data_IF_141763883013
#
_entry.id   IF_141763883013
#
_cell.length_a   1.000
_cell.length_b   1.000
_cell.length_c   1.000
_cell.angle_alpha   90.00
_cell.angle_beta   90.00
_cell.angle_gamma   90.00
#
_symmetry.space_group_name_H-M   'P 1'
#
loop_
_entity.id
_entity.type
_entity.pdbx_description
1 polymer ?
#
# COMPACT_ATOMS: atom_id res chain seq x y z
N UNK A 1 49.07 13.92 -25.25
CA UNK A 1 48.82 13.78 -23.87
C UNK A 1 47.01 14.07 -23.79
N UNK A 2 46.41 14.53 -24.48
CA UNK A 2 44.79 14.57 -24.38
C UNK A 2 44.29 13.39 -24.60
N UNK A 3 44.46 12.39 -25.81
CA UNK A 3 43.96 11.13 -25.65
C UNK A 3 43.52 9.96 -24.75
N UNK A 4 44.68 10.37 -23.73
CA UNK A 4 44.39 9.33 -22.95
C UNK A 4 43.86 9.15 -21.34
N UNK A 5 44.06 10.86 -21.53
CA UNK A 5 43.07 11.12 -20.35
C UNK A 5 41.30 11.40 -20.55
N UNK A 6 41.16 11.34 -21.59
CA UNK A 6 39.30 10.40 -22.12
C UNK A 6 39.33 9.44 -22.17
N UNK A 7 40.43 8.17 -22.50
CA UNK A 7 39.77 6.47 -22.34
C UNK A 7 39.65 6.76 -21.24
N UNK A 8 40.59 7.11 -19.69
CA UNK A 8 40.77 6.55 -18.11
C UNK A 8 39.31 7.27 -17.82
N UNK A 9 38.60 8.08 -18.16
CA UNK A 9 38.12 8.79 -17.52
C UNK A 9 36.54 7.86 -18.07
N UNK A 10 36.23 7.83 -18.79
CA UNK A 10 35.03 6.69 -19.39
C UNK A 10 35.23 5.53 -18.89
N UNK A 11 36.36 4.52 -18.59
CA UNK A 11 36.55 3.80 -18.11
C UNK A 11 36.18 3.83 -16.42
N UNK A 12 36.64 4.82 -15.99
CA UNK A 12 36.43 5.28 -14.54
C UNK A 12 34.80 5.35 -14.08
N UNK A 13 34.38 6.35 -15.19
CA UNK A 13 32.86 6.48 -15.21
C UNK A 13 31.79 5.11 -15.18
N UNK A 14 32.27 3.81 -16.38
CA UNK A 14 31.62 2.79 -16.03
C UNK A 14 32.01 1.71 -15.05
N UNK A 15 33.24 2.12 -14.35
CA UNK A 15 33.54 0.92 -13.18
C UNK A 15 32.90 1.64 -12.25
N UNK A 16 32.25 2.84 -12.15
CA UNK A 16 31.64 3.79 -10.91
C UNK A 16 30.10 2.97 -10.80
N UNK A 17 29.56 3.25 -12.51
CA UNK A 17 28.52 2.58 -12.89
C UNK A 17 28.24 1.01 -12.47
N UNK A 18 28.71 0.44 -12.95
CA UNK A 18 29.12 -0.76 -12.37
C UNK A 18 28.98 -1.46 -10.87
N UNK A 19 30.05 -0.70 -10.05
CA UNK A 19 30.24 -0.81 -8.53
C UNK A 19 28.90 -0.22 -7.85
N UNK A 20 28.43 1.00 -8.37
CA UNK A 20 27.00 1.03 -7.57
C UNK A 20 26.40 0.39 -7.70
N UNK A 21 25.85 -0.23 -9.43
CA UNK A 21 24.76 -1.01 -9.54
C UNK A 21 25.09 -2.44 -8.52
N UNK A 22 25.88 -2.96 -8.76
CA UNK A 22 26.37 -3.70 -7.83
C UNK A 22 26.14 -3.89 -6.25
N UNK A 23 26.37 -2.70 -6.07
CA UNK A 23 26.11 -2.19 -4.33
C UNK A 23 24.69 -2.25 -4.30
N UNK A 24 23.67 -1.61 -5.39
CA UNK A 24 22.24 -1.82 -4.85
C UNK A 24 21.92 -2.86 -5.08
N UNK A 25 22.13 -3.80 -6.19
CA UNK A 25 21.55 -5.25 -6.23
C UNK A 25 22.16 -6.05 -4.43
N UNK A 26 23.20 -5.50 -4.23
CA UNK A 26 23.65 -6.47 -2.87
C UNK A 26 22.61 -5.66 -1.60
N UNK A 27 22.09 -4.60 -1.64
CA UNK A 27 21.40 -3.73 -0.71
C UNK A 27 20.50 -4.54 -0.77
N UNK A 28 19.32 -4.55 -2.06
CA UNK A 28 18.05 -5.07 -2.05
C UNK A 28 18.00 -6.90 -1.77
N UNK A 29 19.42 -7.04 -2.46
CA UNK A 29 19.04 -8.61 -1.78
C UNK A 29 19.09 -8.54 -0.23
N UNK A 30 19.71 -8.04 0.07
CA UNK A 30 20.28 -7.95 1.62
C UNK A 30 18.95 -7.39 2.73
N UNK A 31 18.43 -6.32 1.43
CA UNK A 31 16.88 -6.16 2.45
C UNK A 31 15.57 -6.89 2.45
N UNK A 32 15.86 -7.99 0.83
CA UNK A 32 14.95 -8.77 0.83
C UNK A 32 15.15 -10.15 2.23
N UNK A 33 16.31 -10.10 2.08
CA UNK A 33 16.64 -11.62 3.08
C UNK A 33 16.29 -11.33 4.39
N UNK A 34 16.65 -10.42 4.70
CA UNK A 34 16.61 -9.51 6.51
C UNK A 34 15.17 -9.15 6.34
N UNK A 35 14.46 -9.05 5.22
CA UNK A 35 13.08 -8.99 5.31
C UNK A 35 11.61 -10.51 5.70
N UNK A 36 12.62 -11.44 4.49
CA UNK A 36 11.87 -12.66 4.96
C UNK A 36 12.49 -13.60 5.76
N UNK A 37 13.46 -13.46 6.58
CA UNK A 37 14.41 -13.55 7.54
C UNK A 37 13.32 -13.44 8.94
N UNK A 38 12.72 -11.98 8.79
CA UNK A 38 12.30 -11.12 9.89
C UNK A 38 10.56 -11.84 10.29
N UNK A 39 10.51 -11.74 9.02
CA UNK A 39 8.91 -12.47 8.43
C UNK A 39 8.75 -13.81 9.01
N UNK A 40 9.82 -14.78 8.61
CA UNK A 40 10.02 -16.46 9.34
C UNK A 40 9.78 -16.13 10.81
N UNK A 41 10.77 -15.36 11.40
CA UNK A 41 11.30 -15.49 13.20
C UNK A 41 9.76 -14.95 14.05
N UNK A 42 9.26 -13.96 13.13
CA UNK A 42 7.39 -13.63 13.60
C UNK A 42 6.68 -14.47 13.38
N UNK A 43 6.93 -15.12 12.19
CA UNK A 43 5.61 -16.22 12.00
C UNK A 43 6.10 -17.37 13.03
N UNK A 44 7.10 -17.82 13.12
CA UNK A 44 7.37 -19.05 14.23
C UNK A 44 7.06 -18.57 15.59
N UNK A 45 7.38 -17.41 16.02
CA UNK A 45 7.30 -17.03 17.37
C UNK A 45 5.63 -16.64 17.73
N UNK A 46 4.93 -16.39 16.78
CA UNK A 46 3.27 -16.55 16.63
C UNK A 46 2.82 -18.04 16.68
N UNK A 47 3.54 -18.67 15.93
CA UNK A 47 3.24 -20.44 16.03
C UNK A 47 3.93 -20.93 17.04
N UNK A 48 4.72 -20.66 18.12
CA UNK A 48 4.89 -21.11 19.59
C UNK A 48 4.13 -20.65 20.26
N UNK A 49 4.14 -19.22 20.51
CA UNK A 49 3.00 -18.94 21.55
C UNK A 49 1.52 -19.00 21.52
N UNK A 50 1.05 -19.07 20.09
CA UNK A 50 -0.43 -20.04 19.81
C UNK A 50 -0.17 -21.25 20.39
N UNK A 51 0.89 -22.04 20.05
CA UNK A 51 0.66 -23.73 20.33
C UNK A 51 0.68 -23.71 22.15
N UNK A 52 1.66 -22.38 22.63
CA UNK A 52 1.61 -22.50 23.52
C UNK A 52 0.48 -22.43 25.06
N UNK A 53 -0.02 -21.44 24.32
CA UNK A 53 -1.59 -20.73 24.58
C UNK A 53 -2.57 -21.68 24.94
N UNK A 54 -2.66 -22.18 23.43
CA UNK A 54 -3.65 -23.45 23.43
C UNK A 54 -3.14 -24.82 24.18
N UNK A 55 -1.95 -24.83 24.30
CA UNK A 55 -1.63 -26.42 26.02
C UNK A 55 -1.82 -25.87 26.96
N UNK A 56 -1.55 -25.01 27.29
CA UNK A 56 -1.63 -24.54 29.08
C UNK A 56 -3.64 -24.28 28.89
N UNK A 57 -4.35 -23.59 28.12
CA UNK A 57 -5.68 -23.52 28.28
C UNK A 57 -5.86 -24.98 28.60
N UNK A 58 -5.57 -26.37 27.54
CA UNK A 58 -6.37 -27.53 27.40
C UNK A 58 -5.91 -27.59 29.03
N UNK A 59 -4.45 -28.16 29.25
CA UNK A 59 -3.91 -28.50 30.24
C UNK A 59 -4.90 -27.74 31.53
N UNK A 60 -5.05 -26.47 31.66
CA UNK A 60 -6.13 -25.83 32.72
C UNK A 60 -7.64 -26.81 32.65
N UNK A 61 -8.06 -26.53 31.50
CA UNK A 61 -9.28 -27.29 31.19
C UNK A 61 -9.53 -28.40 31.45
N UNK A 62 -8.50 -29.66 31.18
CA UNK A 62 -8.76 -30.81 32.17
C UNK A 62 -8.29 -31.16 33.50
N UNK A 63 -7.74 -29.91 33.96
CA UNK A 63 -7.05 -29.88 35.57
C UNK A 63 -8.56 -29.43 35.88
N UNK A 64 -9.23 -29.11 35.58
CA UNK A 64 -10.83 -28.39 36.49
C UNK A 64 -12.02 -29.50 36.50
N UNK A 65 -11.59 -30.20 34.74
CA UNK A 65 -12.98 -31.32 34.68
C UNK A 65 -12.66 -32.78 35.88
N UNK A 66 -11.28 -32.44 36.02
CA UNK A 66 -10.73 -34.03 36.99
C UNK A 66 -10.95 -33.17 38.39
N UNK A 67 -11.04 -31.94 38.77
CA UNK A 67 -11.51 -31.63 39.85
C UNK A 67 -12.65 -31.40 40.30
N UNK A 68 -13.57 -30.90 39.65
CA UNK A 68 -15.23 -31.43 39.24
C UNK A 68 -15.42 -32.63 39.24
N UNK A 69 -15.16 -33.46 38.73
CA UNK A 69 -15.49 -35.24 38.96
C UNK A 69 -15.17 -35.40 40.22
N UNK A 70 -14.04 -35.61 40.65
CA UNK A 70 -14.05 -35.68 42.26
C UNK A 70 -14.73 -35.36 42.49
N UNK A 71 -15.08 -33.73 42.57
CA UNK A 71 -16.26 -33.14 44.09
C UNK A 71 -17.37 -33.76 43.61
N UNK A 72 -17.73 -34.31 42.48
CA UNK A 72 -19.32 -34.96 42.49
C UNK A 72 -18.90 -36.11 43.05
N UNK A 73 -18.34 -36.73 42.81
CA UNK A 73 -18.19 -38.56 43.37
C UNK A 73 -18.03 -38.38 45.34
N UNK A 74 -17.11 -37.55 45.77
CA UNK A 74 -17.85 -37.29 47.05
C UNK A 74 -18.58 -36.98 47.26
N UNK A 75 -19.88 -35.98 46.79
CA UNK A 75 -21.07 -35.36 47.00
C UNK A 75 -21.93 -36.90 47.17
N UNK A 76 -21.66 -37.47 46.13
CA UNK A 76 -22.30 -38.77 45.76
C UNK A 76 -22.53 -39.69 47.43
N UNK A 77 -21.15 -39.83 47.44
CA UNK A 77 -20.81 -40.62 48.55
C UNK A 77 -21.56 -40.08 49.44
N UNK A 78 -21.20 -38.81 50.17
CA UNK A 78 -22.11 -38.57 50.96
C UNK A 78 -23.23 -38.76 51.59
N UNK A 79 -24.12 -37.86 50.19
CA UNK A 79 -25.86 -38.07 50.17
C UNK A 79 -25.79 -39.76 50.53
N UNK A 80 -25.70 -40.50 49.51
CA UNK A 80 -25.56 -42.55 50.22
C UNK A 80 -25.71 -42.84 51.39
N UNK A 81 -24.36 -42.28 52.12
CA UNK A 81 -23.98 -42.35 53.84
C UNK A 81 -25.16 -41.66 54.21
N UNK A 82 -25.22 -40.41 54.13
CA UNK A 82 -26.80 -39.51 54.91
C UNK A 82 -28.20 -40.51 54.50
N UNK A 83 -28.06 -40.95 53.25
CA UNK A 83 -29.71 -41.83 53.09
C UNK A 83 -29.95 -43.01 53.77
N UNK A 84 -28.46 -43.37 54.11
CA UNK A 84 -28.87 -45.12 54.88
C UNK A 84 -28.92 -44.48 56.13
N UNK A 85 -28.25 -43.38 57.23
CA UNK A 85 -28.40 -43.09 58.14
C UNK A 85 -29.93 -42.41 58.20
N UNK A 86 -30.77 -41.55 56.99
CA UNK A 86 -31.90 -41.40 57.52
C UNK A 86 -32.77 -42.69 57.45
N UNK A 87 -32.85 -43.84 56.73
CA UNK A 87 -33.46 -45.32 56.22
C UNK A 87 -33.53 -45.71 57.65
N UNK A 88 -32.35 -45.66 58.70
CA UNK A 88 -32.20 -46.73 59.74
C UNK A 88 -33.18 -45.76 61.31
N UNK A 89 -32.84 -44.69 60.90
CA UNK A 89 -33.56 -43.24 62.13
C UNK A 89 -35.20 -43.30 62.34
N UNK A 90 -35.93 -43.66 61.11
CA UNK A 90 -37.26 -43.01 61.06
C UNK A 90 -38.34 -44.28 62.11
N UNK A 91 -38.11 -45.97 61.56
CA UNK A 91 -39.18 -46.25 62.72
C UNK A 91 -39.22 -46.73 64.02
N UNK A 92 -38.55 -46.24 64.38
CA UNK A 92 -38.18 -46.58 66.38
C UNK A 92 -38.99 -45.32 67.14
N UNK A 93 -38.93 -44.21 66.82
CA UNK A 93 -39.59 -43.43 67.58
C UNK A 93 -40.93 -43.40 67.35
N UNK A 94 -42.07 -43.98 67.09
CA UNK A 94 -43.29 -43.60 67.09
C UNK A 94 -43.79 -44.69 68.05
N UNK A 95 -43.05 -45.95 68.33
CA UNK A 95 -43.29 -47.74 69.07
C UNK A 95 -43.16 -47.15 70.36
N UNK A 96 -42.04 -46.41 70.66
CA UNK A 96 -41.40 -46.19 71.79
C UNK A 96 -42.39 -45.55 72.66
N UNK A 97 -42.64 -44.32 72.06
CA UNK A 97 -43.73 -43.49 72.63
C UNK A 97 -45.54 -44.02 72.95
N UNK A 98 -46.07 -44.73 72.08
CA UNK A 98 -47.12 -45.30 72.41
C UNK A 98 -46.75 -46.18 73.50
N UNK A 99 -45.42 -47.79 73.62
CA UNK A 99 -45.17 -47.91 74.67
C UNK A 99 -45.80 -47.59 76.28
N UNK A 100 -45.12 -46.48 76.29
CA UNK A 100 -44.52 -45.10 77.31
C UNK A 100 -45.89 -44.65 77.59
N UNK A 101 -46.84 -44.22 76.54
CA UNK A 101 -48.27 -43.79 76.80
C UNK A 101 -48.87 -44.71 77.64
N UNK A 102 -48.76 -46.75 77.46
CA UNK A 102 -49.67 -47.47 77.73
C UNK A 102 -48.80 -47.78 79.12
N UNK A 103 -47.71 -47.96 79.29
CA UNK A 103 -47.23 -47.90 80.71
C UNK A 103 -47.43 -46.70 81.91
N UNK A 104 -47.96 -45.49 81.01
CA UNK A 104 -48.52 -44.58 81.91
C UNK A 104 -49.60 -44.53 82.18
N UNK A 105 -50.15 -45.18 81.71
CA UNK A 105 -52.03 -45.44 81.84
C UNK A 105 -52.17 -46.61 82.98
N UNK A 106 -51.27 -47.51 82.50
CA UNK A 106 -51.37 -48.84 83.59
C UNK A 106 -50.81 -48.55 84.98
N UNK A 107 -49.70 -47.64 85.19
CA UNK A 107 -49.29 -47.04 86.27
C UNK A 107 -50.63 -46.43 87.00
N UNK A 108 -51.13 -45.22 86.11
CA UNK A 108 -52.67 -44.48 86.69
C UNK A 108 -53.46 -45.73 87.45
N UNK A 109 -53.65 -46.21 86.61
CA UNK A 109 -55.12 -47.75 86.77
C UNK A 109 -54.70 -48.88 88.46
N UNK A 110 -52.75 -48.86 88.16
CA UNK A 110 -52.79 -49.80 89.38
C UNK A 110 -52.66 -49.11 90.65
N UNK A 111 -52.42 -47.25 90.77
CA UNK A 111 -52.34 -46.62 91.83
C UNK A 111 -53.96 -46.36 92.14
N UNK A 112 -54.75 -46.11 91.37
CA UNK A 112 -55.69 -45.64 91.81
C UNK A 112 -57.15 -47.16 92.33
N UNK A 113 -56.75 -48.43 91.71
CA UNK A 113 -56.99 -49.79 92.28
C UNK A 113 -56.41 -49.64 93.33
N UNK A 114 -55.08 -49.04 94.33
CA UNK A 114 -54.26 -49.30 95.07
C UNK A 114 -55.18 -48.46 96.07
N UNK A 115 -55.32 -47.31 95.88
CA UNK A 115 -56.01 -46.29 96.30
C UNK A 115 -57.28 -46.95 96.63
N UNK A 116 -57.86 -47.63 96.21
CA UNK A 116 -59.77 -48.40 96.82
C UNK A 116 -59.26 -49.48 97.41
N UNK A 117 -58.66 -50.24 97.49
CA UNK A 117 -58.04 -51.31 98.29
C UNK A 117 -57.65 -50.89 99.52
N UNK A 118 -56.67 -50.08 99.38
CA UNK A 118 -56.19 -49.11 100.88
C UNK A 118 -57.62 -48.86 101.42
N UNK A 119 -58.64 -47.91 101.07
CA UNK A 119 -59.93 -47.13 101.32
C UNK A 119 -60.46 -48.76 102.21
N UNK A 120 -61.09 -50.04 101.42
CA UNK A 120 -61.53 -50.55 101.56
C UNK A 120 -60.89 -51.50 102.75
N UNK A 121 -60.27 -51.75 103.17
CA UNK A 121 -58.59 -52.28 104.26
C UNK A 121 -59.19 -51.47 105.06
N UNK A 122 -59.08 -50.09 105.23
CA UNK A 122 -59.20 -48.94 106.13
C UNK A 122 -61.02 -49.27 106.59
N UNK A 123 -61.92 -49.31 105.99
CA UNK A 123 -63.32 -49.43 106.53
C UNK A 123 -63.70 -50.87 107.11
N UNK A 124 -62.76 -52.18 106.50
CA UNK A 124 -62.98 -53.14 107.28
C UNK A 124 -61.81 -53.61 108.25
N UNK A 125 -60.83 -52.78 108.95
CA UNK A 125 -60.60 -52.60 110.05
C UNK A 125 -61.30 -52.38 110.84
N UNK A 126 -61.87 -50.80 110.70
CA UNK A 126 -63.21 -49.95 111.27
C UNK A 126 -64.06 -50.75 111.84
N UNK A 127 -64.25 -51.60 110.81
CA UNK A 127 -65.71 -52.68 110.97
C UNK A 127 -64.96 -53.75 112.36
N UNK A 128 -64.51 -54.04 111.97
CA UNK A 128 -63.25 -55.38 112.53
C UNK A 128 -63.05 -54.49 114.28
N UNK A 129 -62.92 -53.41 114.72
CA UNK A 129 -62.72 -52.91 115.79
C UNK A 129 -64.20 -52.10 116.06
N UNK A 130 -65.19 -52.42 115.84
CA UNK A 130 -66.43 -52.26 116.03
C UNK A 130 -67.34 -53.67 116.27
N UNK A 131 -66.87 -54.15 115.65
CA UNK A 131 -67.46 -56.16 115.93
C UNK A 131 -66.69 -56.56 116.99
N UNK A 132 -65.35 -56.13 117.17
CA UNK A 132 -64.54 -56.51 118.93
C UNK A 132 -65.14 -55.67 120.13
N UNK A 133 -65.65 -54.70 119.81
CA UNK A 133 -66.50 -54.02 120.58
C UNK A 133 -67.16 -55.00 120.97
N UNK A 134 -68.53 -55.17 120.30
CA UNK A 134 -70.05 -55.15 120.11
C UNK A 134 -69.63 -56.68 120.93
N UNK A 135 -68.24 -57.82 120.38
CA UNK A 135 -68.18 -59.14 121.07
C UNK A 135 -68.35 -58.70 122.80
N UNK A 136 -67.25 -58.19 122.64
CA UNK A 136 -66.43 -57.41 124.30
C UNK A 136 -67.76 -57.48 125.42
N UNK A 137 -68.74 -56.19 124.52
CA UNK A 137 -69.96 -55.97 124.81
C UNK A 137 -70.84 -56.84 125.38
N UNK A 138 -71.02 -57.84 124.32
CA UNK A 138 -72.14 -59.15 124.28
C UNK A 138 -70.73 -60.54 125.34
N UNK A 139 -70.39 -60.35 125.42
CA UNK A 139 -69.15 -61.75 126.46
C UNK A 139 -69.35 -60.91 128.33
N UNK A 140 -69.17 -59.21 127.98
CA UNK A 140 -69.51 -58.76 129.69
C UNK A 140 -71.12 -59.04 130.18
N UNK A 141 -71.98 -58.77 129.01
CA UNK A 141 -73.11 -58.60 129.41
C UNK A 141 -73.51 -60.69 130.31
N UNK A 142 -72.91 -61.62 129.22
CA UNK A 142 -73.09 -62.85 129.66
C UNK A 142 -72.07 -63.25 131.06
N UNK A 143 -71.28 -62.43 131.05
CA UNK A 143 -70.32 -62.37 132.54
C UNK A 143 -71.57 -62.14 133.58
N UNK A 144 -72.30 -61.16 133.71
CA UNK A 144 -73.38 -60.36 134.00
C UNK A 144 -74.64 -61.32 134.68
N UNK A 145 -75.20 -62.19 133.69
CA UNK A 145 -76.21 -62.97 133.13
C UNK A 145 -75.78 -63.95 134.20
N UNK A 146 -74.47 -64.42 134.01
CA UNK A 146 -73.96 -65.96 134.79
C UNK A 146 -73.70 -65.70 135.98
N UNK A 147 -73.80 -63.92 136.59
CA UNK A 147 -73.56 -63.82 138.39
C UNK A 147 -74.91 -63.85 139.17
N UNK A 148 -75.90 -64.02 138.33
CA UNK A 148 -77.40 -63.37 138.73
C UNK A 148 -78.00 -64.88 139.28
N UNK A 149 -77.69 -64.84 140.32
CA UNK A 149 -78.44 -65.96 140.95
C UNK A 149 -80.13 -66.28 141.55
N UNK A 150 -80.73 -66.42 139.85
CA UNK A 150 -82.20 -66.38 140.18
C UNK A 150 -82.62 -67.50 139.40
N UNK A 151 -82.93 -68.57 139.76
CA UNK A 151 -82.97 -69.97 139.20
C UNK A 151 -84.11 -70.20 138.54
N UNK A 152 -84.66 -69.02 137.89
CA UNK A 152 -86.40 -69.01 137.18
C UNK A 152 -86.37 -69.30 135.79
N UNK A 153 -86.69 -70.11 135.17
CA UNK A 153 -86.58 -70.01 133.66
C UNK A 153 -86.89 -69.02 132.54
N UNK A 154 -86.91 -67.97 133.18
CA UNK A 154 -86.53 -66.37 132.10
C UNK A 154 -85.03 -66.36 131.72
N UNK A 155 -84.71 -66.23 133.28
CA UNK A 155 -82.65 -66.44 133.40
C UNK A 155 -81.99 -67.60 132.42
N UNK A 156 -82.47 -68.92 132.56
CA UNK A 156 -81.89 -69.63 131.41
C UNK A 156 -82.16 -69.45 129.99
N UNK A 157 -83.46 -68.94 129.37
CA UNK A 157 -83.61 -68.33 128.51
C UNK A 157 -82.81 -67.49 127.73
N UNK A 158 -82.93 -65.95 128.64
CA UNK A 158 -81.87 -65.40 128.35
C UNK A 158 -80.25 -65.61 127.98
N UNK A 159 -79.74 -66.52 129.10
CA UNK A 159 -78.13 -67.63 129.30
C UNK A 159 -78.27 -67.49 128.07
N UNK A 160 -79.01 -68.72 127.33
CA UNK A 160 -78.87 -69.53 126.32
C UNK A 160 -78.80 -68.61 124.94
N UNK A 161 -79.95 -67.42 124.85
CA UNK A 161 -79.93 -66.26 123.66
C UNK A 161 -78.29 -65.39 123.51
N UNK A 162 -77.78 -65.01 125.50
CA UNK A 162 -76.63 -64.53 125.34
C UNK A 162 -75.49 -65.27 124.64
N UNK A 163 -75.67 -66.62 124.71
CA UNK A 163 -74.60 -67.70 124.51
C UNK A 163 -74.38 -68.01 122.77
N UNK A 164 -75.45 -67.98 122.38
CA UNK A 164 -75.89 -67.91 120.90
C UNK A 164 -75.63 -66.34 120.10
N UNK A 165 -75.65 -65.28 120.76
CA UNK A 165 -75.22 -64.21 120.07
C UNK A 165 -73.70 -63.70 120.31
N UNK A 166 -73.03 -64.67 121.74
CA UNK A 166 -71.72 -64.65 121.48
C UNK A 166 -70.91 -65.24 120.73
N UNK A 167 -71.48 -66.66 119.97
CA UNK A 167 -70.85 -67.80 119.13
C UNK A 167 -71.54 -67.18 117.74
N UNK A 168 -72.87 -65.97 117.56
CA UNK A 168 -72.43 -65.46 116.37
C UNK A 168 -71.55 -64.41 116.26
N UNK A 169 -71.43 -63.76 117.41
CA UNK A 169 -70.46 -62.69 117.45
C UNK A 169 -68.96 -62.68 116.95
N UNK A 170 -68.76 -64.32 117.75
CA UNK A 170 -67.11 -64.25 117.32
C UNK A 170 -67.02 -65.45 115.40
N UNK A 171 -68.06 -65.75 115.15
CA UNK A 171 -68.52 -66.39 113.68
C UNK A 171 -68.06 -65.12 112.90
N UNK A 172 -68.79 -64.00 113.30
CA UNK A 172 -68.33 -63.06 112.47
C UNK A 172 -67.17 -62.44 112.47
N UNK A 173 -66.09 -62.41 113.88
CA UNK A 173 -65.28 -61.93 113.88
C UNK A 173 -64.39 -62.54 113.29
N UNK A 174 -64.47 -63.52 113.06
CA UNK A 174 -63.10 -64.76 112.06
C UNK A 174 -63.23 -64.21 111.16
N UNK A 175 -64.93 -64.13 110.24
CA UNK A 175 -65.41 -64.11 108.94
C UNK A 175 -64.30 -62.71 108.77
N UNK A 176 -64.78 -61.49 109.19
CA UNK A 176 -64.39 -60.33 109.53
C UNK A 176 -62.85 -59.95 109.10
N UNK A 177 -62.39 -60.98 110.26
CA UNK A 177 -60.50 -61.33 110.05
C UNK A 177 -60.15 -61.81 108.96
N UNK A 178 -60.60 -62.64 108.59
CA UNK A 178 -60.35 -63.31 107.30
C UNK A 178 -60.39 -62.33 106.07
N UNK A 179 -61.80 -61.74 106.02
CA UNK A 179 -61.39 -60.65 105.07
C UNK A 179 -60.73 -59.53 105.25
N UNK A 180 -60.24 -59.03 106.63
CA UNK A 180 -59.40 -57.88 106.50
C UNK A 180 -57.95 -58.29 106.11
N UNK A 181 -57.44 -59.58 106.70
CA UNK A 181 -56.00 -60.59 106.24
C UNK A 181 -55.97 -60.58 104.11
N UNK A 182 -57.20 -60.75 104.28
CA UNK A 182 -56.79 -61.14 102.40
C UNK A 182 -57.16 -59.96 101.86
N UNK A 183 -57.57 -58.87 102.09
CA UNK A 183 -58.04 -57.19 101.59
C UNK A 183 -56.34 -56.41 102.20
N UNK A 184 -55.67 -57.01 103.23
CA UNK A 184 -54.52 -56.90 103.28
C UNK A 184 -53.15 -57.67 102.69
N UNK A 185 -53.61 -58.85 102.53
CA UNK A 185 -52.65 -59.65 101.13
C UNK A 185 -52.68 -58.59 99.72
N UNK A 186 -54.04 -58.74 99.30
CA UNK A 186 -53.86 -57.81 98.05
C UNK A 186 -53.92 -56.46 97.72
N UNK A 187 -54.40 -55.48 99.54
CA UNK A 187 -53.03 -54.43 98.94
C UNK A 187 -51.74 -53.88 99.15
N UNK A 188 -51.02 -55.22 99.61
CA UNK A 188 -48.97 -55.44 99.59
C UNK A 188 -49.11 -55.89 98.27
N UNK A 189 -49.77 -56.82 97.46
CA UNK A 189 -49.66 -57.08 96.44
C UNK A 189 -49.86 -55.95 95.04
N UNK A 190 -50.83 -55.51 95.19
CA UNK A 190 -50.78 -54.21 94.60
C UNK A 190 -49.85 -52.82 94.90
N UNK A 191 -49.36 -53.37 95.82
CA UNK A 191 -48.19 -51.70 96.24
C UNK A 191 -46.89 -52.61 95.34
N UNK A 192 -46.74 -53.79 95.61
CA UNK A 192 -45.24 -54.85 94.91
C UNK A 192 -44.96 -54.49 93.57
N UNK A 193 -46.54 -54.36 93.11
CA UNK A 193 -46.69 -54.46 91.53
C UNK A 193 -46.77 -52.77 90.88
N UNK A 194 -47.09 -51.98 91.73
CA UNK A 194 -47.08 -50.06 91.43
C UNK A 194 -45.85 -49.79 92.00
N UNK A 195 -44.60 -50.37 92.65
CA UNK A 195 -43.17 -50.64 92.60
C UNK A 195 -42.98 -50.64 91.81
N UNK A 196 -43.07 -52.18 90.87
CA UNK A 196 -42.14 -52.17 89.95
C UNK A 196 -42.78 -51.58 88.07
N UNK A 197 -43.85 -51.30 88.32
CA UNK A 197 -44.62 -50.66 87.16
C UNK A 197 -43.90 -49.05 87.24
N UNK A 198 -43.52 -48.78 88.58
CA UNK A 198 -43.20 -46.97 88.72
C UNK A 198 -41.42 -46.57 88.43
N UNK A 199 -40.92 -48.22 88.65
CA UNK A 199 -39.41 -48.25 88.22
C UNK A 199 -39.13 -48.40 86.71
N UNK A 200 -40.03 -49.26 86.11
CA UNK A 200 -40.52 -49.63 84.64
C UNK A 200 -40.45 -47.79 83.72
N UNK A 201 -41.43 -47.50 84.65
CA UNK A 201 -42.08 -46.29 83.84
C UNK A 201 -40.54 -45.25 83.90
N UNK A 202 -39.54 -45.22 84.82
CA UNK A 202 -38.73 -44.08 85.17
C UNK A 202 -37.55 -44.95 84.35
N UNK A 203 -37.79 -45.66 83.85
CA UNK A 203 -36.27 -46.49 83.54
C UNK A 203 -36.97 -46.21 81.63
N UNK A 204 -38.17 -46.18 81.21
CA UNK A 204 -38.38 -45.82 80.07
C UNK A 204 -38.59 -44.66 79.91
N UNK A 205 -38.70 -43.85 80.16
CA UNK A 205 -38.77 -42.43 80.18
C UNK A 205 -37.55 -41.79 80.84
N UNK A 206 -36.56 -42.16 80.70
CA UNK A 206 -35.01 -42.05 80.90
C UNK A 206 -34.23 -42.31 79.64
N UNK A 207 -34.77 -43.69 78.99
CA UNK A 207 -34.10 -44.02 77.78
C UNK A 207 -34.87 -43.43 76.36
N UNK A 208 -36.53 -42.87 76.93
CA UNK A 208 -36.91 -41.98 75.88
C UNK A 208 -36.30 -40.46 75.46
N UNK A 209 -35.74 -40.12 77.11
CA UNK A 209 -34.63 -38.96 76.93
C UNK A 209 -33.72 -38.54 76.32
N UNK A 210 -32.62 -40.13 76.15
CA UNK A 210 -31.58 -40.06 76.29
C UNK A 210 -31.41 -40.30 74.51
N UNK A 211 -32.68 -40.90 73.66
CA UNK A 211 -33.18 -41.18 72.74
C UNK A 211 -33.30 -39.68 72.06
N UNK A 212 -33.94 -38.78 72.77
CA UNK A 212 -34.29 -37.09 72.23
C UNK A 212 -32.70 -36.26 72.45
N UNK A 213 -32.38 -36.75 73.26
CA UNK A 213 -31.36 -35.86 73.20
C UNK A 213 -30.20 -36.55 72.08
N UNK A 214 -29.98 -37.96 71.88
CA UNK A 214 -29.24 -38.04 70.64
C UNK A 214 -29.90 -37.33 69.33
N UNK A 215 -31.23 -37.61 69.33
CA UNK A 215 -31.62 -36.63 68.16
C UNK A 215 -31.63 -35.49 67.98
N UNK A 216 -31.76 -34.38 68.82
CA UNK A 216 -31.01 -33.13 69.10
C UNK A 216 -29.73 -32.88 68.64
N UNK A 217 -28.84 -33.76 69.01
CA UNK A 217 -27.35 -33.65 68.86
C UNK A 217 -27.38 -34.08 67.36
N UNK A 218 -27.60 -34.89 66.92
CA UNK A 218 -27.86 -35.13 65.45
C UNK A 218 -28.18 -34.51 64.83
N UNK A 219 -29.00 -33.73 65.29
CA UNK A 219 -29.94 -32.67 63.82
C UNK A 219 -29.43 -31.64 64.18
N UNK A 220 -28.17 -31.30 65.50
CA UNK A 220 -27.84 -30.15 65.47
C UNK A 220 -26.14 -30.01 64.36
N UNK A 221 -25.95 -31.70 64.38
CA UNK A 221 -24.61 -31.86 63.53
C UNK A 221 -25.12 -31.71 62.06
N UNK A 222 -26.45 -32.01 61.90
CA UNK A 222 -26.36 -32.07 60.02
C UNK A 222 -27.09 -30.78 59.95
N UNK A 223 -27.70 -29.78 60.97
CA UNK A 223 -27.18 -28.30 60.49
C UNK A 223 -26.31 -27.76 60.23
N UNK A 224 -25.10 -27.90 61.20
CA UNK A 224 -23.83 -27.71 60.92
C UNK A 224 -23.10 -27.46 59.27
N UNK A 225 -23.53 -28.97 59.36
CA UNK A 225 -22.99 -29.81 58.13
C UNK A 225 -23.73 -28.92 56.89
N UNK A 226 -24.73 -28.59 56.82
CA UNK A 226 -26.01 -27.87 55.96
C UNK A 226 -25.39 -26.20 55.64
N UNK A 227 -25.05 -25.58 56.96
CA UNK A 227 -24.41 -24.30 56.72
C UNK A 227 -23.15 -24.54 56.32
N UNK A 228 -22.05 -25.53 56.73
CA UNK A 228 -21.28 -25.73 55.68
C UNK A 228 -21.25 -25.93 54.32
N UNK A 229 -21.89 -26.85 53.81
CA UNK A 229 -22.21 -26.83 52.32
C UNK A 229 -22.54 -25.68 51.85
N UNK A 230 -23.56 -24.97 52.32
CA UNK A 230 -23.83 -23.53 51.96
C UNK A 230 -23.09 -22.89 51.57
N UNK A 231 -21.91 -22.67 52.69
CA UNK A 231 -20.74 -21.80 52.60
C UNK A 231 -19.90 -22.11 51.37
N UNK A 232 -19.46 -23.46 51.15
CA UNK A 232 -18.93 -24.13 50.28
C UNK A 232 -19.34 -23.46 48.87
N UNK A 233 -20.57 -24.16 48.94
CA UNK A 233 -21.32 -23.70 47.51
C UNK A 233 -21.27 -22.03 47.39
N UNK A 234 -21.33 -21.09 48.10
CA UNK A 234 -21.12 -19.40 48.34
C UNK A 234 -20.05 -19.29 47.57
N UNK A 235 -18.77 -19.87 47.99
CA UNK A 235 -17.51 -19.52 47.92
C UNK A 235 -16.94 -20.21 46.16
N UNK A 236 -17.84 -21.34 46.13
CA UNK A 236 -17.83 -21.80 44.79
C UNK A 236 -18.31 -20.66 43.52
N UNK A 237 -19.35 -20.32 44.10
CA UNK A 237 -20.53 -19.38 42.95
C UNK A 237 -19.46 -18.50 42.82
N UNK A 238 -18.42 -17.53 43.97
CA UNK A 238 -18.09 -16.66 43.57
C UNK A 238 -16.54 -16.30 43.31
N UNK A 239 -16.16 -17.30 43.19
CA UNK A 239 -15.00 -17.80 42.14
C UNK A 239 -15.51 -18.09 40.97
N UNK A 240 -16.71 -18.82 40.47
CA UNK A 240 -17.05 -18.72 38.71
C UNK A 240 -16.99 -17.39 38.42
N UNK A 241 -18.13 -16.55 39.34
CA UNK A 241 -17.81 -15.31 39.18
C UNK A 241 -16.67 -14.14 38.92
N UNK A 242 -15.55 -14.50 39.55
CA UNK A 242 -14.57 -14.17 39.26
C UNK A 242 -13.41 -14.30 38.01
N UNK A 243 -14.03 -15.62 38.37
CA UNK A 243 -13.42 -16.22 37.22
C UNK A 243 -13.86 -15.56 35.30
N UNK A 244 -15.45 -15.26 35.30
CA UNK A 244 -15.96 -15.00 34.27
C UNK A 244 -15.58 -13.52 34.39
N UNK A 245 -15.31 -12.93 34.93
CA UNK A 245 -15.01 -11.37 34.94
C UNK A 245 -13.60 -11.35 34.34
N UNK A 246 -12.51 -12.59 35.11
CA UNK A 246 -11.25 -12.33 34.16
C UNK A 246 -11.39 -12.84 32.70
N UNK A 247 -11.97 -13.87 32.34
CA UNK A 247 -12.11 -14.24 30.76
C UNK A 247 -12.85 -13.29 30.02
N UNK A 248 -13.49 -12.41 30.77
CA UNK A 248 -14.12 -11.17 29.73
C UNK A 248 -13.11 -10.06 29.43
N UNK A 249 -12.07 -9.92 30.51
CA UNK A 249 -11.03 -8.95 30.78
C UNK A 249 -10.37 -9.64 29.51
N UNK A 250 -9.74 -10.95 29.66
CA UNK A 250 -8.86 -11.64 28.57
C UNK A 250 -9.58 -11.22 27.33
N UNK A 251 -10.93 -11.91 27.05
CA UNK A 251 -11.35 -11.83 25.63
C UNK A 251 -11.31 -9.93 25.09
N UNK A 252 -11.45 -8.77 26.09
CA UNK A 252 -11.32 -7.99 25.87
C UNK A 252 -9.70 -7.23 25.11
N UNK A 253 -8.64 -7.73 26.09
CA UNK A 253 -7.56 -7.64 25.55
C UNK A 253 -6.61 -8.29 24.38
N UNK A 254 -7.14 -9.51 23.89
CA UNK A 254 -7.59 -10.24 22.59
C UNK A 254 -8.44 -8.81 21.66
N UNK A 255 -9.25 -8.59 21.49
CA UNK A 255 -9.62 -8.00 20.77
C UNK A 255 -8.88 -6.83 20.60
N UNK A 256 -8.31 -6.06 21.42
CA UNK A 256 -7.24 -4.67 21.42
C UNK A 256 -6.40 -5.36 20.81
N UNK A 257 -5.85 -6.52 20.76
CA UNK A 257 -4.36 -6.84 19.69
C UNK A 257 -4.56 -7.01 18.73
N UNK A 258 -5.67 -7.99 18.39
CA UNK A 258 -6.37 -8.13 17.07
C UNK A 258 -6.56 -6.58 16.73
N UNK A 259 -7.15 -5.89 17.05
CA UNK A 259 -6.63 -4.73 15.97
C UNK A 259 -5.76 -4.05 16.08
N UNK A 260 -4.63 -3.86 17.19
CA UNK A 260 -3.62 -3.40 17.09
C UNK A 260 -2.73 -4.36 15.62
N UNK A 261 -3.31 -5.28 16.28
CA UNK A 261 -2.68 -6.23 14.53
C UNK A 261 -2.94 -5.57 13.30
N UNK A 262 -4.13 -5.53 12.58
CA UNK A 262 -5.01 -5.39 11.89
C UNK A 262 -4.38 -3.65 11.65
N UNK A 263 -4.30 -2.63 12.66
CA UNK A 263 -3.76 -1.27 12.00
C UNK A 263 -2.02 -1.74 11.44
N UNK A 264 -1.45 -2.67 12.12
CA UNK A 264 0.17 -3.05 12.05
C UNK A 264 0.05 -3.21 9.66
N UNK A 265 -0.93 -4.23 9.85
CA UNK A 265 -1.17 -4.53 8.41
C UNK A 265 -1.50 -3.75 7.86
N UNK A 266 -2.19 -2.77 8.07
CA UNK A 266 -2.39 -1.40 7.32
C UNK A 266 -1.75 -0.73 6.76
N UNK A 267 -0.30 -0.37 8.02
CA UNK A 267 0.41 -0.04 8.15
C UNK A 267 1.86 -0.18 7.37
N UNK A 268 2.12 -1.65 6.87
CA UNK A 268 2.84 -2.02 6.52
C UNK A 268 2.45 -2.25 4.93
N UNK A 269 1.10 -2.44 4.72
CA UNK A 269 0.34 -1.82 3.36
C UNK A 269 0.93 -0.80 2.77
N UNK A 270 0.27 0.34 3.64
CA UNK A 270 0.74 1.56 3.21
C UNK A 270 2.78 1.84 2.77
N UNK A 271 3.14 1.36 3.64
CA UNK A 271 4.76 1.43 3.53
C UNK A 271 5.18 0.69 2.30
N UNK A 272 4.99 -0.20 2.06
CA UNK A 272 4.68 -1.19 0.35
C UNK A 272 4.39 -0.77 -0.55
N UNK A 273 3.39 -0.16 -0.23
CA UNK A 273 3.05 1.34 -1.74
C UNK A 273 3.59 2.55 -1.62
N UNK A 274 4.26 3.09 -0.68
CA UNK A 274 4.85 3.96 -0.74
C UNK A 274 6.26 3.66 -0.96
N UNK A 275 7.00 2.62 -1.32
CA UNK A 275 8.36 2.00 -1.63
C UNK A 275 8.12 1.70 -3.15
N UNK A 276 7.05 0.71 -3.85
CA UNK A 276 6.50 1.24 -4.88
C UNK A 276 6.46 2.59 -5.71
N UNK A 277 5.41 3.55 -5.38
CA UNK A 277 5.87 5.16 -5.59
C UNK A 277 7.11 5.77 -5.70
N UNK A 278 8.20 5.23 -4.57
CA UNK A 278 9.48 5.75 -4.96
C UNK A 278 10.07 5.24 -5.56
N UNK A 279 10.03 3.81 -5.78
CA UNK A 279 11.01 3.33 -6.89
C UNK A 279 10.41 3.67 -8.29
N UNK A 280 9.23 3.64 -8.51
CA UNK A 280 8.31 4.34 -10.21
C UNK A 280 9.10 5.83 -10.30
N UNK A 281 9.02 6.87 -9.25
CA UNK A 281 10.05 8.09 -9.10
C UNK A 281 11.04 7.90 -9.42
N UNK A 282 12.09 6.90 -9.36
CA UNK A 282 13.59 6.52 -9.35
C UNK A 282 13.57 6.01 -10.52
N UNK A 283 13.13 5.26 -11.22
CA UNK A 283 12.65 5.10 -12.60
C UNK A 283 12.00 6.59 -13.77
N UNK A 284 11.66 6.79 -13.01
CA UNK A 284 11.54 8.30 -13.98
C UNK A 284 12.64 9.18 -13.92
N UNK A 285 13.17 8.92 -13.03
CA UNK A 285 14.16 10.00 -13.01
C UNK A 285 15.52 9.67 -13.67
N UNK A 286 15.40 8.40 -13.79
CA UNK A 286 16.55 7.46 -14.30
C UNK A 286 16.45 7.82 -15.65
N UNK A 287 15.31 7.42 -16.31
CA UNK A 287 14.65 7.75 -17.96
C UNK A 287 14.88 9.23 -18.63
N UNK A 288 14.75 10.61 -17.39
CA UNK A 288 15.15 11.31 -17.89
C UNK A 288 16.13 11.70 -18.03
N UNK A 289 17.30 11.20 -16.86
CA UNK A 289 18.64 11.49 -16.86
C UNK A 289 19.22 10.73 -18.07
N UNK A 290 18.76 9.62 -18.43
CA UNK A 290 19.40 8.98 -19.73
C UNK A 290 18.57 10.30 -21.05
N UNK A 291 17.75 10.35 -21.10
CA UNK A 291 16.75 11.20 -22.26
C UNK A 291 18.06 12.98 -22.17
N UNK A 292 18.26 13.60 -20.77
CA UNK A 292 18.97 14.50 -20.91
C UNK A 292 20.38 14.10 -21.89
N UNK A 293 20.87 13.25 -21.40
CA UNK A 293 22.27 12.59 -21.79
C UNK A 293 22.28 12.45 -23.09
N UNK A 294 21.09 11.70 -23.82
CA UNK A 294 20.92 11.67 -25.23
C UNK A 294 20.70 13.24 -26.05
N UNK A 295 19.83 14.57 -25.95
CA UNK A 295 20.11 15.40 -26.35
C UNK A 295 21.31 16.25 -26.37
N UNK A 296 22.47 16.14 -25.22
CA UNK A 296 23.13 16.63 -24.97
C UNK A 296 24.63 16.06 -26.06
N UNK A 297 24.37 14.60 -26.00
CA UNK A 297 25.20 14.33 -27.63
C UNK A 297 24.76 14.62 -28.81
N UNK A 298 23.64 14.25 -28.87
CA UNK A 298 23.15 15.35 -29.95
C UNK A 298 23.70 16.80 -30.11
N UNK A 299 23.18 17.56 -29.58
CA UNK A 299 23.63 18.55 -29.61
C UNK A 299 25.45 19.18 -29.82
N UNK A 300 25.88 17.91 -28.96
CA UNK A 300 27.55 18.37 -28.97
C UNK A 300 28.10 17.47 -30.43
N UNK A 301 27.12 16.73 -31.38
CA UNK A 301 26.84 16.26 -32.95
C UNK A 301 26.83 17.41 -33.52
N UNK A 302 25.69 18.31 -33.45
CA UNK A 302 25.54 19.12 -34.04
C UNK A 302 26.45 20.25 -33.88
N UNK A 303 26.98 20.85 -32.98
CA UNK A 303 27.95 21.73 -32.89
C UNK A 303 29.32 21.14 -33.54
N UNK A 304 29.44 19.71 -32.96
CA UNK A 304 30.77 19.36 -34.15
C UNK A 304 30.53 19.65 -35.72
N UNK A 305 29.36 19.80 -35.91
CA UNK A 305 28.76 19.57 -37.09
C UNK A 305 29.07 20.98 -38.10
N UNK A 306 28.31 21.99 -37.12
CA UNK A 306 28.36 23.37 -37.63
C UNK A 306 29.77 23.70 -37.70
N UNK A 307 30.66 23.12 -36.48
CA UNK A 307 32.04 23.70 -36.45
C UNK A 307 33.12 23.19 -37.54
N UNK A 308 32.30 21.89 -38.34
CA UNK A 308 32.87 21.59 -39.90
C UNK A 308 33.05 21.83 -41.14
N UNK A 309 31.44 22.52 -40.47
CA UNK A 309 30.73 23.10 -41.68
C UNK A 309 31.62 24.97 -42.04
N UNK A 310 32.05 25.34 -40.82
CA UNK A 310 32.53 26.64 -40.59
C UNK A 310 33.87 26.49 -41.22
N UNK A 311 34.77 25.20 -40.86
CA UNK A 311 35.83 25.31 -41.17
C UNK A 311 36.09 24.89 -43.17
N UNK A 312 35.45 24.21 -43.30
CA UNK A 312 34.97 24.02 -44.91
C UNK A 312 34.43 25.16 -46.08
N UNK A 313 33.95 26.18 -45.06
CA UNK A 313 33.96 27.41 -45.58
C UNK A 313 34.81 28.75 -45.10
N UNK A 314 35.59 28.51 -44.61
CA UNK A 314 36.81 29.58 -44.44
C UNK A 314 37.71 28.97 -45.17
N UNK A 315 38.26 27.90 -45.91
CA UNK A 315 39.21 27.32 -46.60
C UNK A 315 38.49 27.73 -48.22
N UNK A 316 37.29 27.20 -48.42
CA UNK A 316 36.25 27.82 -49.98
C UNK A 316 37.06 29.46 -49.96
N UNK A 317 36.63 30.13 -49.11
CA UNK A 317 36.80 31.70 -48.79
C UNK A 317 38.32 31.81 -49.23
N UNK A 318 39.23 31.05 -48.58
CA UNK A 318 40.70 31.34 -48.70
C UNK A 318 41.36 30.84 -49.87
N UNK A 319 40.64 29.80 -50.77
CA UNK A 319 41.00 29.86 -51.75
C UNK A 319 40.03 31.00 -53.39
N UNK A 320 39.23 31.29 -52.70
CA UNK A 320 38.95 32.47 -54.02
C UNK A 320 39.85 33.48 -53.53
N UNK A 321 40.15 34.01 -52.16
CA UNK A 321 41.19 34.87 -52.47
C UNK A 321 42.52 34.65 -53.21
N UNK A 322 42.78 33.54 -53.16
CA UNK A 322 44.31 32.98 -53.30
C UNK A 322 44.15 33.62 -55.43
N UNK A 323 42.50 32.77 -55.56
CA UNK A 323 42.24 33.25 -56.43
C UNK A 323 42.51 34.03 -57.28
N UNK A 324 41.58 35.22 -56.79
CA UNK A 324 41.49 37.10 -56.89
C UNK A 324 42.91 37.75 -57.22
N UNK A 325 43.82 36.91 -56.34
CA UNK A 325 45.14 37.47 -56.01
C UNK A 325 46.02 36.91 -57.16
N UNK A 326 45.86 35.51 -57.79
CA UNK A 326 46.55 35.19 -59.14
C UNK A 326 45.68 35.85 -60.34
N UNK A 327 44.78 36.44 -60.64
CA UNK A 327 44.08 37.36 -61.77
C UNK A 327 44.37 38.57 -61.28
N UNK A 328 45.10 39.26 -60.36
CA UNK A 328 45.23 40.66 -59.81
C UNK A 328 47.14 40.93 -60.83
N UNK A 329 47.85 39.97 -60.25
CA UNK A 329 49.01 39.45 -61.02
C UNK A 329 49.35 39.42 -62.75
N UNK A 330 48.06 38.56 -62.60
CA UNK A 330 47.96 38.48 -64.28
C UNK A 330 47.65 39.64 -65.07
N UNK A 331 46.52 40.64 -64.50
CA UNK A 331 46.06 41.80 -65.17
C UNK A 331 47.37 42.78 -65.06
N UNK A 332 48.28 42.61 -63.92
CA UNK A 332 48.89 43.77 -63.91
C UNK A 332 50.21 43.21 -64.82
N UNK A 333 50.82 42.23 -65.30
CA UNK A 333 51.40 41.29 -66.16
C UNK A 333 51.06 42.38 -67.71
N UNK A 334 49.24 42.26 -67.82
CA UNK A 334 48.63 42.84 -69.03
C UNK A 334 49.06 43.87 -69.27
N UNK A 335 48.49 44.82 -68.38
CA UNK A 335 48.99 46.05 -67.90
C UNK A 335 50.35 46.36 -68.44
N UNK A 336 51.52 46.06 -67.89
CA UNK A 336 52.73 45.65 -68.06
C UNK A 336 53.36 46.04 -69.93
N UNK A 337 52.64 44.84 -70.37
CA UNK A 337 52.50 44.48 -71.81
C UNK A 337 51.66 46.17 -72.72
N UNK A 338 50.67 46.45 -72.42
CA UNK A 338 49.94 47.86 -73.21
C UNK A 338 50.67 48.62 -73.09
N UNK A 339 51.52 49.02 -71.71
CA UNK A 339 52.63 49.99 -71.68
C UNK A 339 53.59 50.33 -72.79
N UNK A 340 53.92 48.92 -73.14
CA UNK A 340 54.78 48.53 -74.54
C UNK A 340 54.10 48.85 -75.84
N UNK A 341 53.30 48.32 -76.21
CA UNK A 341 52.49 48.77 -77.03
C UNK A 341 52.18 50.20 -77.76
N UNK A 342 51.98 51.06 -76.85
CA UNK A 342 51.55 52.35 -76.34
C UNK A 342 52.54 53.09 -76.76
N UNK A 343 54.57 52.54 -76.26
CA UNK A 343 55.52 53.35 -76.58
C UNK A 343 55.90 52.66 -78.24
N UNK A 344 55.47 51.61 -78.26
CA UNK A 344 55.24 51.16 -80.36
C UNK A 344 54.68 52.57 -81.06
N UNK A 345 53.59 52.78 -80.61
CA UNK A 345 52.38 53.55 -81.35
C UNK A 345 52.76 54.88 -81.25
N UNK A 346 53.50 55.45 -80.04
CA UNK A 346 53.76 56.71 -80.07
C UNK A 346 55.58 56.49 -80.91
N UNK A 347 55.91 55.88 -81.41
CA UNK A 347 57.17 55.85 -82.47
C UNK A 347 57.15 55.46 -84.10
N UNK A 348 55.65 55.00 -83.73
CA UNK A 348 54.74 54.85 -85.23
C UNK A 348 54.39 55.97 -85.71
N UNK A 349 53.80 56.85 -84.74
CA UNK A 349 53.26 58.32 -85.15
C UNK A 349 54.18 59.56 -85.35
N UNK A 350 55.19 59.29 -84.75
CA UNK A 350 56.50 60.19 -85.00
C UNK A 350 57.04 59.89 -86.22
N UNK A 351 57.09 58.43 -87.01
CA UNK A 351 58.16 58.40 -87.81
C UNK A 351 57.31 58.69 -89.37
N UNK A 352 55.29 58.22 -89.38
CA UNK A 352 54.54 58.74 -90.08
C UNK A 352 54.67 60.02 -90.25
N UNK A 353 54.77 60.88 -89.28
CA UNK A 353 54.95 62.34 -89.62
C UNK A 353 55.73 63.31 -89.85
N UNK A 354 57.20 62.87 -89.98
CA UNK A 354 58.24 62.74 -90.69
C UNK A 354 58.31 62.60 -92.00
N UNK A 355 57.31 61.10 -92.38
CA UNK A 355 57.32 60.85 -93.53
C UNK A 355 56.30 62.09 -94.41
N UNK A 356 55.18 62.02 -93.76
CA UNK A 356 54.26 62.95 -94.63
C UNK A 356 54.84 64.58 -95.15
N UNK A 357 55.79 64.97 -93.68
CA UNK A 357 56.06 66.28 -94.06
C UNK A 357 57.12 66.18 -95.31
N UNK A 358 58.20 65.41 -95.36
CA UNK A 358 58.92 64.98 -96.41
C UNK A 358 58.04 64.63 -97.80
N UNK A 359 57.15 63.93 -97.74
CA UNK A 359 56.22 64.28 -99.31
C UNK A 359 55.95 65.54 -99.49
N UNK A 360 55.09 66.58 -98.49
CA UNK A 360 54.95 67.91 -98.96
C UNK A 360 55.64 68.31 -99.49
N UNK A 361 57.14 68.47 -99.09
CA UNK A 361 58.21 69.21 -99.58
C UNK A 361 58.64 68.65 -100.67
N UNK A 362 58.28 67.26 -101.02
CA UNK A 362 58.57 66.92 -102.53
C UNK A 362 57.29 67.70 -103.37
N UNK A 363 56.28 67.50 -102.92
CA UNK A 363 55.14 68.24 -103.95
C UNK A 363 55.50 69.20 -104.23
N UNK A 364 55.79 70.46 -102.99
CA UNK A 364 56.28 71.95 -103.03
C UNK A 364 57.15 72.08 -104.47
N UNK A 365 58.42 71.03 -104.09
CA UNK A 365 59.26 71.08 -105.82
C UNK A 365 58.85 70.88 -106.77
N UNK A 366 57.89 69.51 -106.83
CA UNK A 366 57.20 69.19 -108.21
C UNK A 366 56.05 70.18 -108.96
N UNK A 367 55.35 70.65 -108.09
CA UNK A 367 54.47 72.21 -108.52
C UNK A 367 55.35 73.27 -108.98
N UNK A 368 56.55 73.76 -108.22
CA UNK A 368 57.31 74.36 -108.48
C UNK A 368 58.18 73.99 -110.15
N UNK A 369 58.30 72.53 -109.94
CA UNK A 369 58.73 72.72 -111.65
C UNK A 369 58.09 72.46 -112.63
N UNK A 370 56.73 71.85 -112.58
CA UNK A 370 55.36 72.07 -113.19
C UNK A 370 55.03 73.65 -113.47
N UNK A 371 55.21 74.65 -112.78
CA UNK A 371 54.50 75.62 -112.89
C UNK A 371 56.11 76.34 -113.88
N UNK A 372 57.02 75.98 -113.73
CA UNK A 372 58.28 76.16 -114.49
C UNK A 372 58.19 75.70 -116.23
N UNK A 373 57.78 74.50 -116.09
CA UNK A 373 57.73 73.84 -117.42
C UNK A 373 56.74 74.32 -118.15
N UNK A 374 55.40 74.74 -117.41
CA UNK A 374 54.17 75.33 -118.29
C UNK A 374 54.27 76.98 -118.48
N UNK A 375 55.44 77.98 -118.20
CA UNK A 375 56.15 79.25 -118.60
C UNK A 375 56.73 79.03 -120.03
N UNK A 376 57.64 77.67 -119.66
CA UNK A 376 58.32 77.73 -121.07
C UNK A 376 57.40 77.29 -122.26
N UNK A 377 56.48 76.51 -122.09
CA UNK A 377 55.59 76.04 -122.96
C UNK A 377 55.05 76.90 -123.36
N UNK A 378 54.62 77.99 -123.04
CA UNK A 378 53.81 79.29 -123.15
C UNK A 378 54.39 80.25 -123.83
N UNK A 379 55.71 80.38 -123.59
CA UNK A 379 57.04 81.22 -124.18
C UNK A 379 57.02 80.81 -125.20
N UNK A 380 57.32 79.10 -125.52
CA UNK A 380 57.58 78.83 -127.07
C UNK A 380 56.36 78.84 -127.93
N UNK A 381 55.43 78.32 -127.35
CA UNK A 381 54.12 78.82 -128.01
C UNK A 381 54.02 80.34 -128.63
N UNK A 382 53.96 81.32 -128.19
CA UNK A 382 54.72 82.49 -128.12
C UNK A 382 55.31 83.02 -128.83
N UNK A 383 56.15 82.37 -129.01
CA UNK A 383 58.04 82.29 -130.49
C UNK A 383 57.41 81.61 -131.62
N UNK A 384 56.65 80.34 -131.75
CA UNK A 384 56.29 79.82 -132.93
C UNK A 384 55.58 80.52 -133.55
N UNK A 385 53.99 81.04 -132.68
CA UNK A 385 53.52 81.81 -133.38
C UNK A 385 53.30 83.01 -134.12
N UNK A 386 54.78 83.86 -133.55
CA UNK A 386 55.68 85.00 -134.21
C UNK A 386 56.05 84.93 -135.40
N UNK A 387 56.82 83.86 -135.50
CA UNK A 387 57.60 82.67 -135.93
C UNK A 387 56.96 82.68 -137.67
N UNK A 388 55.42 82.28 -137.55
CA UNK A 388 54.98 81.05 -138.36
C UNK A 388 54.00 82.75 -139.11
N UNK A 389 53.34 83.60 -137.86
CA UNK A 389 53.19 84.97 -138.64
C UNK A 389 54.04 85.44 -139.75
N UNK A 390 55.76 85.64 -138.97
CA UNK A 390 56.69 86.45 -139.81
C UNK A 390 56.25 85.63 -141.26
N UNK A 391 56.51 84.02 -141.03
CA UNK A 391 56.32 83.22 -142.03
C UNK A 391 55.56 83.30 -143.08
N UNK A 392 54.09 83.88 -142.65
CA UNK A 392 52.72 83.79 -143.68
C UNK A 392 53.34 84.89 -144.27
N UNK A 393 53.80 86.14 -143.72
CA UNK A 393 54.30 87.76 -144.20
C UNK A 393 54.76 87.63 -145.57
N UNK A 394 55.86 86.60 -144.91
CA UNK A 394 57.22 87.07 -145.96
C UNK A 394 56.74 85.89 -147.18
N UNK A 395 56.10 84.69 -146.58
CA UNK A 395 55.39 84.46 -148.31
C UNK A 395 54.59 85.03 -149.31
N UNK A 396 53.54 85.62 -148.44
CA UNK A 396 52.99 87.00 -149.35
C UNK A 396 53.44 87.86 -149.71
N UNK A 397 54.40 88.25 -149.32
CA UNK A 397 55.50 89.13 -150.02
C UNK A 397 56.49 88.96 -151.58
N UNK A 398 56.77 87.38 -151.36
CA UNK A 398 57.49 86.63 -152.07
C UNK A 398 56.36 86.22 -153.40
N UNK A 399 55.35 85.78 -153.05
CA UNK A 399 53.82 85.49 -154.12
C UNK A 399 53.94 87.16 -154.67
N UNK A 400 53.84 87.58 -154.10
CA UNK A 400 53.62 89.24 -154.73
C UNK A 400 54.88 89.54 -155.81
N UNK A 401 55.77 89.35 -155.52
CA UNK A 401 57.16 89.81 -156.46
C UNK A 401 57.30 88.54 -157.49
N UNK A 402 56.93 87.16 -157.51
CA UNK A 402 56.99 86.17 -157.80
C UNK A 402 55.60 86.52 -159.32
N UNK A 403 54.20 87.03 -158.92
CA UNK A 403 53.66 87.48 -159.46
C UNK A 403 53.82 88.49 -160.53
N UNK A 404 54.64 89.24 -159.87
CA UNK A 404 54.74 90.84 -160.21
C UNK A 404 55.78 90.42 -161.84
N UNK A 405 56.58 89.61 -160.97
CA UNK A 405 58.02 88.96 -162.12
C UNK A 405 57.83 88.17 -163.50
N UNK A 406 56.46 87.25 -163.27
CA UNK A 406 56.10 86.17 -164.19
C UNK A 406 54.78 87.21 -165.30
N UNK A 407 54.06 88.29 -164.96
CA UNK A 407 53.43 89.43 -165.61
C UNK A 407 54.78 90.07 -166.37
N UNK A 408 55.72 90.57 -165.47
CA UNK A 408 56.92 91.36 -166.64
C UNK A 408 57.44 90.65 -167.14
N UNK A 409 57.55 88.73 -167.30
CA UNK A 409 58.54 87.85 -168.37
C UNK A 409 57.12 87.89 -169.36
N UNK A 410 55.94 87.52 -168.81
CA UNK A 410 54.69 87.62 -169.86
C UNK A 410 54.63 89.14 -171.07
N UNK A 411 55.04 90.23 -170.68
CA UNK A 411 54.85 91.17 -171.53
C UNK A 411 56.44 91.30 -172.10
N UNK A 412 57.39 90.85 -171.66
CA UNK A 412 58.70 90.25 -172.78
C UNK A 412 58.56 89.35 -174.04
N UNK A 413 57.84 88.18 -173.60
CA UNK A 413 57.63 87.04 -174.10
C UNK A 413 56.32 87.63 -175.22
N UNK A 414 55.48 88.54 -174.78
CA UNK A 414 54.33 88.76 -175.97
C UNK A 414 55.34 89.94 -176.56
N UNK A 415 55.97 90.90 -176.40
CA UNK A 415 56.43 91.83 -177.26
C UNK A 415 57.46 91.30 -178.04
N UNK A 416 58.10 90.15 -177.77
CA UNK A 416 59.39 89.18 -179.14
C UNK A 416 58.40 88.49 -179.73
N UNK A 417 57.22 87.78 -179.30
CA UNK A 417 55.94 87.04 -180.40
C UNK A 417 55.54 88.38 -181.27
N UNK A 418 55.05 89.39 -180.97
CA UNK A 418 55.53 90.35 -182.14
C UNK A 418 56.06 90.47 -182.60
N UNK A 419 57.19 91.16 -182.33
CA UNK A 419 58.72 91.15 -183.69
C UNK A 419 58.73 89.61 -183.96
N UNK A 420 58.93 88.48 -183.75
CA UNK A 420 58.61 87.42 -184.46
C UNK A 420 57.72 87.46 -185.33
N UNK A 421 56.39 87.51 -185.35
CA UNK A 421 55.43 87.79 -186.69
C UNK A 421 55.72 88.36 -187.53
N UNK A 422 55.71 90.17 -186.99
CA UNK A 422 56.55 91.05 -188.14
C UNK A 422 57.80 90.42 -189.01
N UNK A 423 58.30 89.69 -188.72
CA UNK A 423 59.45 89.09 -189.19
C UNK A 423 59.49 88.10 -190.29
N UNK A 424 58.15 87.46 -189.66
CA UNK A 424 57.54 86.25 -190.64
C UNK A 424 56.47 86.41 -191.15
N UNK A 425 56.43 87.54 -191.28
CA UNK A 425 55.60 87.99 -192.02
C UNK A 425 56.40 88.84 -193.22
N UNK A 426 57.08 89.52 -192.77
CA UNK A 426 57.93 90.30 -193.77
C UNK A 426 58.88 89.13 -194.66
N UNK A 427 59.63 87.91 -193.96
CA UNK A 427 60.27 86.80 -194.60
C UNK A 427 58.71 85.82 -195.89
N UNK A 428 58.12 85.88 -195.43
CA UNK A 428 56.48 85.47 -196.54
C UNK A 428 56.56 86.12 -197.34
N UNK A 429 56.28 87.17 -197.59
CA UNK A 429 56.25 88.69 -198.16
C UNK A 429 57.59 88.30 -199.46
N UNK A 430 58.76 88.39 -199.02
CA UNK A 430 59.89 88.28 -199.72
C UNK A 430 60.04 86.55 -200.43
N UNK A 431 59.45 85.54 -199.67
CA UNK A 431 59.46 84.32 -200.54
C UNK A 431 58.37 83.95 -201.44
N UNK A 432 57.11 84.47 -201.56
CA UNK A 432 55.99 84.33 -202.93
C UNK A 432 56.09 84.95 -203.85
N UNK A 433 57.60 86.62 -204.23
CA UNK A 433 58.08 86.90 -205.09
C UNK A 433 58.81 86.05 -205.97
N UNK A 434 59.02 84.87 -205.36
CA UNK A 434 60.21 83.79 -205.96
C UNK A 434 60.06 82.81 -206.82
N UNK A 435 58.46 82.70 -206.46
CA UNK A 435 57.53 80.86 -206.63
C UNK A 435 56.90 81.19 -208.59
N UNK A 436 56.43 82.37 -209.22
CA UNK A 436 55.82 82.22 -210.07
C UNK A 436 56.80 82.71 -211.73
N UNK A 437 58.05 82.86 -211.16
CA UNK A 437 58.79 83.21 -212.81
C UNK A 437 59.56 82.10 -213.05
N UNK A 438 59.44 80.43 -213.04
CA UNK A 438 59.29 79.49 -213.79
C UNK A 438 58.65 78.30 -214.12
#
# INVERSE_FOLDING_TARGET
MNAVRKNNNKNEQQVIAELTQAAQQALETRLSDFSSQLLAIQQQQLTEFASSVLADSQKQWQQRLIEQEQAYQKLFKDWQQTKQQLDLAVPVANADNQELSKLRQQHKALTSQLEQATANLNTLQQQLAEKTKQAAVFQQQLEQLQQRDDGGAEAAEQLRQAQAAVADAQQQLTVARAEAEQAKASAHELKLTQQQAKVELKLASEQLQKQLEQHEALKQTHQQQLEQLQQQLQQLQQQLASQQQAHETELGQYKDIESAHQDKLQAIAKLQQEVQDRKKTQELQQQKIQQLQQQLETAQAEQNQSKQEWQQQLEAATQQLAEVQQQLDQVMSESGGLGSELTKLQADYVNLTEQHQQLQTKQQKVEAQLEHAQNRQYAAEQKQQQEADSSRELIRTLRTELAQQQESHQAELQELEQRMMEFKLKFEYAQKQLKVTG
#
